data_IF_942393780683
#
_entry.id   IF_942393780683
#
_cell.length_a   1.000
_cell.length_b   1.000
_cell.length_c   1.000
_cell.angle_alpha   90.00
_cell.angle_beta   90.00
_cell.angle_gamma   90.00
#
_symmetry.space_group_name_H-M   'P 1'
#
loop_
_entity.id
_entity.type
_entity.pdbx_description
1 polymer ?
#
# COMPACT_ATOMS: atom_id res chain seq x y z
N UNK A 1 -11.47 -14.83 -0.98
CA UNK A 1 -10.25 -15.94 -0.91
C UNK A 1 -8.65 -16.04 -0.93
N UNK A 2 -8.15 -16.56 -0.56
CA UNK A 2 -6.54 -16.76 0.15
C UNK A 2 -5.85 -17.36 -1.19
N UNK A 3 -4.78 -16.76 -1.44
CA UNK A 3 -3.73 -16.81 -2.53
C UNK A 3 -2.57 -17.02 -2.08
N UNK A 4 -1.61 -17.78 -2.69
CA UNK A 4 -0.20 -17.15 -2.15
C UNK A 4 0.75 -17.17 -4.00
N UNK A 5 1.95 -16.38 -3.23
CA UNK A 5 2.68 -16.49 -4.35
C UNK A 5 3.80 -17.64 -4.78
N UNK A 6 4.08 -18.04 -3.10
CA UNK A 6 4.45 -20.01 -3.61
C UNK A 6 3.99 -21.37 -3.43
N UNK A 7 3.93 -22.04 -4.18
CA UNK A 7 2.66 -22.75 -4.34
C UNK A 7 2.85 -23.87 -2.46
N UNK A 8 1.40 -23.89 -1.99
CA UNK A 8 1.86 -24.27 -1.08
C UNK A 8 -0.04 -25.44 -1.11
N UNK A 9 0.48 -26.45 -2.09
CA UNK A 9 -0.52 -27.97 -1.65
C UNK A 9 -1.22 -28.03 -0.47
N UNK A 10 -2.59 -27.78 -0.74
CA UNK A 10 -3.42 -28.27 0.25
C UNK A 10 -4.03 -27.61 1.43
N UNK A 11 -3.53 -26.35 1.20
CA UNK A 11 -3.27 -24.97 2.29
C UNK A 11 -3.96 -23.82 1.84
N UNK A 12 -3.59 -23.30 0.54
CA UNK A 12 -4.26 -22.30 -0.12
C UNK A 12 -3.76 -22.15 -2.19
N UNK A 13 -4.69 -21.76 -2.61
CA UNK A 13 -4.52 -21.87 -4.27
C UNK A 13 -2.77 -20.56 -4.18
N UNK A 14 -2.32 -21.26 -5.38
CA UNK A 14 -1.54 -20.32 -6.09
C UNK A 14 -1.71 -19.06 -6.67
N UNK A 15 -1.55 -18.21 -6.34
CA UNK A 15 -1.73 -16.57 -7.23
C UNK A 15 -2.07 -16.74 -8.54
N UNK A 16 -3.04 -16.60 -9.09
CA UNK A 16 -3.28 -16.11 -10.67
C UNK A 16 -4.23 -15.28 -10.20
N UNK A 17 -3.85 -13.65 -11.46
CA UNK A 17 -4.25 -12.77 -11.89
C UNK A 17 -5.64 -13.06 -12.54
N UNK A 18 -5.58 -13.90 -13.11
CA UNK A 18 -6.99 -13.99 -13.60
C UNK A 18 -8.04 -14.76 -12.34
N UNK A 19 -7.85 -15.26 -11.76
CA UNK A 19 -8.23 -15.61 -10.63
C UNK A 19 -8.96 -14.47 -9.62
N UNK A 20 -8.05 -13.62 -9.32
CA UNK A 20 -7.87 -12.73 -8.31
C UNK A 20 -8.85 -11.89 -8.84
N UNK A 21 -8.70 -11.28 -10.13
CA UNK A 21 -9.32 -10.23 -10.29
C UNK A 21 -10.91 -10.78 -10.91
N UNK A 22 -11.19 -12.16 -11.18
CA UNK A 22 -12.81 -12.31 -11.20
C UNK A 22 -12.97 -12.50 -9.42
N UNK A 23 -12.65 -12.73 -8.81
CA UNK A 23 -12.59 -13.19 -7.13
C UNK A 23 -13.07 -11.60 -6.62
N UNK A 24 -12.54 -10.25 -7.01
CA UNK A 24 -12.65 -9.68 -6.73
C UNK A 24 -13.79 -8.59 -7.73
N UNK A 25 -14.11 -8.97 -8.76
CA UNK A 25 -15.45 -8.80 -10.01
C UNK A 25 -16.56 -9.03 -9.33
N UNK A 26 -16.27 -10.40 -9.07
CA UNK A 26 -17.65 -11.06 -7.41
C UNK A 26 -17.63 -10.35 -6.51
N UNK A 27 -17.16 -9.31 -6.30
CA UNK A 27 -16.88 -8.84 -4.81
C UNK A 27 -16.97 -9.41 -3.98
N UNK A 28 -15.90 -10.96 -3.83
CA UNK A 28 -15.45 -11.14 -2.86
C UNK A 28 -13.78 -10.79 -2.50
N UNK A 29 -13.88 -10.64 -0.89
CA UNK A 29 -12.17 -9.79 -0.59
C UNK A 29 -11.28 -11.21 -0.61
N UNK A 30 -9.99 -10.96 -1.19
CA UNK A 30 -8.86 -11.53 -2.02
C UNK A 30 -8.12 -11.30 -0.94
N UNK A 31 -6.92 -11.96 -0.68
CA UNK A 31 -6.07 -12.07 0.70
C UNK A 31 -4.71 -12.80 -0.10
N UNK A 32 -3.56 -11.77 -0.37
CA UNK A 32 -2.92 -12.35 -0.88
C UNK A 32 -1.54 -12.77 -0.15
N UNK A 33 -1.14 -13.75 0.03
CA UNK A 33 -0.07 -14.46 0.94
C UNK A 33 1.30 -14.97 0.01
N UNK A 34 2.48 -14.99 0.94
CA UNK A 34 3.97 -14.92 0.61
C UNK A 34 4.47 -13.87 -0.02
N UNK A 35 3.91 -12.78 -0.08
CA UNK A 35 4.77 -11.38 -0.93
C UNK A 35 4.51 -11.52 -2.51
N UNK A 36 5.82 -11.03 -2.78
CA UNK A 36 6.24 -11.14 -4.13
C UNK A 36 6.61 -13.04 -4.28
N UNK A 37 7.01 -13.61 -3.41
CA UNK A 37 7.28 -15.35 -3.38
C UNK A 37 8.89 -14.97 -3.63
N UNK A 38 9.62 -13.81 -3.68
CA UNK A 38 10.91 -13.67 -3.60
C UNK A 38 11.37 -13.04 -2.63
N UNK A 39 13.07 -13.42 -2.03
CA UNK A 39 13.74 -13.15 -1.14
C UNK A 39 14.20 -11.95 -1.24
N UNK A 40 14.48 -11.12 -0.35
CA UNK A 40 14.74 -9.42 -0.69
C UNK A 40 14.11 -8.32 -0.82
N UNK A 41 12.81 -9.44 -0.95
CA UNK A 41 11.58 -7.80 -1.26
C UNK A 41 10.75 -7.78 -0.03
N UNK A 42 10.37 -6.77 0.44
CA UNK A 42 9.43 -6.38 1.31
C UNK A 42 7.75 -6.43 1.23
N UNK A 43 7.14 -6.32 2.32
CA UNK A 43 5.69 -6.50 1.56
C UNK A 43 5.11 -5.31 1.46
N UNK A 44 5.46 -3.90 1.53
CA UNK A 44 5.32 -2.81 0.70
C UNK A 44 5.25 -3.32 -0.92
N UNK A 45 6.43 -4.09 -1.34
CA UNK A 45 6.71 -4.01 -2.63
C UNK A 45 5.38 -5.02 -2.83
N UNK A 46 5.58 -6.06 -2.39
CA UNK A 46 4.15 -6.78 -2.59
C UNK A 46 2.99 -6.12 -2.42
N UNK A 47 2.68 -5.85 -1.65
CA UNK A 47 1.13 -4.84 -1.60
C UNK A 47 1.25 -3.91 -3.23
N UNK A 48 2.29 -2.53 -3.50
CA UNK A 48 2.60 -2.40 -4.61
C UNK A 48 1.79 -2.80 -6.13
N UNK A 49 2.94 -4.06 -6.33
CA UNK A 49 3.08 -4.98 -7.12
C UNK A 49 1.39 -5.53 -7.45
N UNK A 50 1.16 -6.26 -5.99
CA UNK A 50 -0.81 -6.99 -6.38
C UNK A 50 -1.77 -5.63 -6.67
N UNK A 51 -1.14 -4.66 -6.20
CA UNK A 51 -2.23 -3.17 -6.34
C UNK A 51 -2.34 -3.20 -8.05
N UNK A 52 -1.18 -3.10 -8.43
CA UNK A 52 -0.96 -3.04 -10.17
C UNK A 52 -1.62 -4.21 -10.73
N UNK A 53 -0.84 -5.34 -10.62
CA UNK A 53 -1.25 -6.44 -11.46
C UNK A 53 -2.92 -6.92 -11.12
N UNK A 54 -4.01 -6.25 -10.12
CA UNK A 54 -5.63 -6.16 -10.34
C UNK A 54 -6.23 -4.95 -10.28
N UNK A 55 -4.75 -4.08 -10.71
CA UNK A 55 -5.51 -2.77 -11.56
C UNK A 55 -6.49 -1.60 -10.40
N UNK A 56 -5.81 -1.96 -8.89
CA UNK A 56 -6.61 -1.38 -7.78
C UNK A 56 -6.37 0.30 -7.99
N UNK A 57 -7.41 1.15 -7.77
CA UNK A 57 -7.66 2.38 -8.08
C UNK A 57 -6.23 3.03 -6.61
N UNK A 58 -6.08 2.37 -5.54
CA UNK A 58 -5.56 3.42 -4.61
C UNK A 58 -4.57 1.77 -3.44
N UNK A 59 -3.03 1.99 -3.21
CA UNK A 59 -2.95 1.20 -2.36
C UNK A 59 -2.89 1.58 -1.18
N UNK A 60 -3.92 1.13 -0.22
CA UNK A 60 -3.55 2.00 1.28
C UNK A 60 -3.31 1.23 2.31
N UNK A 61 -2.04 1.91 2.79
CA UNK A 61 -0.96 1.75 3.67
C UNK A 61 -1.54 2.05 5.36
N UNK A 62 -1.52 0.83 5.85
CA UNK A 62 -2.21 1.32 7.32
C UNK A 62 -0.84 1.15 8.08
N UNK A 63 -0.83 1.92 9.12
CA UNK A 63 0.28 2.38 10.01
C UNK A 63 -0.15 2.80 11.28
N UNK A 64 0.98 2.44 12.31
CA UNK A 64 0.56 3.27 13.71
C UNK A 64 0.93 4.91 13.91
N UNK A 65 1.09 5.46 12.61
CA UNK A 65 1.15 6.84 12.77
C UNK A 65 -0.06 7.39 11.30
N UNK A 66 -0.62 8.61 11.76
CA UNK A 66 -1.66 8.97 11.02
C UNK A 66 -0.94 9.48 9.65
N UNK A 67 -0.49 9.53 9.48
CA UNK A 67 0.43 10.08 7.67
C UNK A 67 1.97 9.87 7.59
N UNK A 68 2.46 10.30 6.75
CA UNK A 68 3.88 10.72 6.68
C UNK A 68 4.37 12.02 6.98
N UNK A 69 5.89 12.03 7.78
CA UNK A 69 6.31 12.96 8.81
C UNK A 69 7.12 13.41 7.99
N UNK A 70 7.42 14.44 8.28
CA UNK A 70 9.07 15.63 8.21
C UNK A 70 10.03 14.66 8.62
N UNK A 71 9.92 14.29 9.99
CA UNK A 71 10.67 13.37 10.53
C UNK A 71 9.85 12.27 11.73
N UNK A 72 10.52 11.54 12.15
CA UNK A 72 9.68 10.46 12.95
C UNK A 72 8.90 11.41 13.98
N UNK A 73 7.31 11.47 14.36
CA UNK A 73 6.84 12.13 15.56
C UNK A 73 6.85 11.32 16.69
N UNK A 74 7.39 10.43 16.90
CA UNK A 74 7.63 9.66 18.29
C UNK A 74 9.14 10.44 18.75
N UNK A 75 10.09 10.81 17.92
CA UNK A 75 10.94 11.16 18.41
C UNK A 75 11.45 12.50 17.93
N UNK A 76 10.89 13.26 17.20
CA UNK A 76 10.92 14.78 17.00
C UNK A 76 9.84 15.76 16.75
N UNK A 77 9.83 16.41 18.21
CA UNK A 77 8.56 16.77 18.74
C UNK A 77 8.12 17.91 17.33
N UNK A 78 8.93 18.19 16.08
CA UNK A 78 8.85 19.15 15.51
C UNK A 78 8.71 18.52 13.87
N UNK A 79 8.20 16.96 14.21
CA UNK A 79 7.97 16.61 12.74
C UNK A 79 6.62 17.01 12.26
N UNK A 80 6.45 18.00 11.09
CA UNK A 80 5.48 17.90 10.85
C UNK A 80 4.80 16.93 9.38
N UNK A 81 3.41 17.03 9.75
CA UNK A 81 2.39 16.06 8.92
C UNK A 81 2.26 16.57 7.52
N UNK A 82 2.34 15.78 6.30
CA UNK A 82 2.12 16.00 5.21
C UNK A 82 0.67 15.90 4.87
N UNK A 83 -0.27 16.27 4.04
CA UNK A 83 -1.59 15.57 3.55
C UNK A 83 -1.30 15.43 2.28
N UNK A 84 -0.27 15.83 1.08
CA UNK A 84 -0.38 15.38 -0.26
C UNK A 84 1.09 15.25 -0.39
N UNK A 85 1.55 14.42 -1.09
CA UNK A 85 3.09 14.30 -1.54
C UNK A 85 3.50 13.46 -3.20
N UNK A 86 3.79 14.54 -3.56
CA UNK A 86 4.33 13.83 -4.90
C UNK A 86 5.23 12.65 -4.99
N UNK A 87 5.35 11.88 -5.79
CA UNK A 87 6.88 10.44 -5.78
C UNK A 87 8.19 10.86 -5.65
N UNK A 88 8.13 12.06 -6.33
CA UNK A 88 9.62 13.02 -6.23
C UNK A 88 9.58 13.59 -4.89
N UNK A 89 8.59 14.05 -4.53
CA UNK A 89 8.86 14.51 -3.02
C UNK A 89 9.33 13.54 -2.12
N UNK A 90 8.98 12.05 -1.95
CA UNK A 90 9.00 11.30 -1.06
C UNK A 90 10.77 11.06 -1.82
N UNK A 91 11.14 10.77 -2.82
CA UNK A 91 12.36 9.98 -2.84
C UNK A 91 13.31 11.13 -1.92
N UNK A 92 13.21 12.65 -2.77
CA UNK A 92 14.08 13.21 -2.31
C UNK A 92 14.23 13.90 -1.07
N UNK A 93 13.21 13.92 -0.45
CA UNK A 93 13.62 13.93 1.10
C UNK A 93 13.36 12.44 1.95
N UNK A 94 13.68 11.45 1.25
CA UNK A 94 13.76 10.43 2.01
C UNK A 94 12.80 9.91 2.79
N UNK A 95 11.67 10.15 2.67
CA UNK A 95 10.60 10.11 4.01
C UNK A 95 10.15 8.52 4.06
N UNK A 96 10.17 8.02 5.65
CA UNK A 96 10.20 6.85 5.86
C UNK A 96 8.88 6.10 4.85
N UNK A 97 8.07 6.61 3.86
CA UNK A 97 6.51 5.80 4.12
C UNK A 97 6.91 4.07 3.58
N UNK A 98 7.57 4.14 1.98
CA UNK A 98 7.77 2.28 1.97
C UNK A 98 9.51 2.36 1.76
N UNK A 99 9.89 1.09 1.35
CA UNK A 99 11.01 0.89 0.91
C UNK A 99 11.34 1.75 -0.69
N UNK A 100 12.28 1.91 -0.94
CA UNK A 100 12.48 2.60 -2.83
C UNK A 100 11.85 1.61 -3.35
N UNK A 101 11.85 0.43 -3.38
CA UNK A 101 11.86 -0.70 -4.67
C UNK A 101 10.18 -0.04 -4.48
N UNK A 102 9.84 -0.45 -3.87
CA UNK A 102 8.22 -0.11 -3.85
C UNK A 102 7.62 1.36 -4.45
N UNK A 103 8.12 2.51 -3.93
CA UNK A 103 7.84 3.89 -4.40
C UNK A 103 8.26 3.78 -6.03
N UNK A 104 9.37 3.47 -6.00
CA UNK A 104 9.72 3.21 -7.24
C UNK A 104 8.47 2.48 -8.62
N UNK A 105 8.03 1.51 -7.81
CA UNK A 105 7.16 0.68 -8.58
C UNK A 105 5.95 1.18 -8.93
N UNK A 106 5.50 1.70 -7.81
CA UNK A 106 3.96 2.78 -7.82
C UNK A 106 4.10 4.05 -8.87
N UNK A 107 5.52 4.59 -8.71
CA UNK A 107 5.39 5.96 -9.73
C UNK A 107 5.67 5.57 -10.39
N UNK A 108 5.99 4.47 -11.51
CA UNK A 108 6.29 4.25 -12.79
C UNK A 108 5.15 3.73 -13.41
N UNK A 109 3.79 3.27 -12.58
CA UNK A 109 2.57 3.00 -12.81
C UNK A 109 1.60 3.97 -12.55
N UNK A 110 2.05 5.06 -11.88
CA UNK A 110 0.85 5.96 -11.66
C UNK A 110 -0.16 5.29 -10.61
N UNK A 111 0.48 4.56 -9.55
CA UNK A 111 -0.67 4.17 -8.46
C UNK A 111 -0.76 4.65 -7.56
N UNK A 112 -1.41 5.60 -7.08
CA UNK A 112 -1.71 6.24 -6.17
C UNK A 112 -1.26 5.35 -4.55
N UNK A 113 -1.15 5.98 -3.37
CA UNK A 113 -1.09 5.28 -2.04
C UNK A 113 -1.50 6.10 -0.82
N UNK A 114 -1.86 5.96 -0.26
CA UNK A 114 -2.64 6.55 1.37
C UNK A 114 -1.83 6.13 2.22
N UNK A 115 -1.35 6.56 3.19
CA UNK A 115 -0.51 6.13 4.53
C UNK A 115 -1.81 6.90 5.39
N UNK A 116 -2.38 5.77 6.61
CA UNK A 116 -3.26 6.32 7.45
C UNK A 116 -3.40 5.30 8.44
N UNK A 117 -3.71 6.29 9.92
CA UNK A 117 -3.77 5.46 11.14
C UNK A 117 -4.33 4.28 11.01
N UNK A 118 -3.93 2.76 11.22
CA UNK A 118 -5.43 1.55 11.33
C UNK A 118 -5.56 1.49 12.72
N UNK A 119 -5.65 2.23 14.33
CA UNK A 119 -6.26 2.48 14.98
C UNK A 119 -7.47 3.38 15.34
N UNK A 120 -7.56 4.59 14.43
CA UNK A 120 -8.19 5.48 14.10
C UNK A 120 -9.70 4.69 14.21
N UNK A 121 -10.25 4.60 14.23
CA UNK A 121 -11.60 3.85 13.99
C UNK A 121 -12.36 5.25 12.83
N UNK A 122 -12.98 3.98 12.08
CA UNK A 122 -13.60 4.84 10.90
C UNK A 122 -12.66 5.36 10.34
N UNK A 123 -11.27 5.20 10.33
CA UNK A 123 -10.04 6.26 9.03
C UNK A 123 -10.56 5.03 7.67
N UNK A 124 -10.74 4.16 7.42
CA UNK A 124 -10.74 3.30 6.23
C UNK A 124 -11.97 3.49 5.70
N UNK A 125 -13.25 3.88 6.21
CA UNK A 125 -14.14 3.77 5.78
C UNK A 125 -14.55 5.38 5.28
N UNK A 126 -13.64 6.45 5.84
CA UNK A 126 -13.82 8.01 5.64
C UNK A 126 -13.06 7.61 4.33
N UNK A 127 -11.98 6.94 4.16
CA UNK A 127 -10.97 7.09 2.80
C UNK A 127 -11.57 6.98 1.50
N UNK A 128 -12.82 5.72 1.89
CA UNK A 128 -13.12 5.06 0.79
C UNK A 128 -14.40 5.52 0.13
N UNK A 129 -14.82 6.72 1.02
CA UNK A 129 -15.55 8.09 0.73
C UNK A 129 -15.74 9.11 0.45
N UNK A 130 -13.69 9.22 0.07
CA UNK A 130 -13.51 10.33 -0.52
C UNK A 130 -12.77 11.32 0.99
N UNK A 131 -12.87 10.70 1.77
CA UNK A 131 -12.24 11.63 3.28
C UNK A 131 -10.39 11.90 2.76
N UNK A 132 -10.38 12.87 3.78
CA UNK A 132 -8.97 13.30 3.32
C UNK A 132 -8.08 13.02 4.66
N UNK A 133 -8.26 11.67 4.99
CA UNK A 133 -7.42 11.20 6.45
C UNK A 133 -5.89 10.53 6.10
N UNK A 134 -5.28 10.78 6.89
CA UNK A 134 -3.94 10.58 6.41
C UNK A 134 -3.27 11.20 5.76
N UNK A 135 -2.03 10.57 4.53
CA UNK A 135 -1.31 11.19 3.62
C UNK A 135 -1.39 10.89 2.35
N UNK A 136 -1.81 11.07 1.17
CA UNK A 136 -2.16 10.87 -0.24
C UNK A 136 -0.69 10.81 -0.84
N UNK A 137 -0.25 10.34 -1.58
CA UNK A 137 1.17 10.17 -2.36
C UNK A 137 0.38 9.84 -3.59
N UNK A 138 1.06 10.31 -5.00
CA UNK A 138 0.15 10.35 -6.30
C UNK A 138 1.43 11.36 -7.12
N UNK A 139 0.93 10.91 -8.28
CA UNK A 139 1.59 12.01 -9.47
C UNK A 139 1.33 13.61 -9.42
N UNK A 140 1.79 14.11 -10.12
CA UNK A 140 1.32 15.47 -10.77
C UNK A 140 0.23 15.70 -11.19
#
# INVERSE_FOLDING_TARGET
>A
QAMSSIPMSGVVEHYDRRKALRALSNGDVVIFAAGTGNPLFTTDSSACLRGIEVKADVVLKATKVDGVYSADPVSDPTAEKFDVLTYDEVLDKKLGVMDLTAICLVRDHGMPVRVFDMAQKGALLSIVRGGDEGTLIQGE
#
